data_IF_938584283493
#
_entry.id   IF_938584283493
#
_cell.length_a   1.000
_cell.length_b   1.000
_cell.length_c   1.000
_cell.angle_alpha   90.00
_cell.angle_beta   90.00
_cell.angle_gamma   90.00
#
_symmetry.space_group_name_H-M   'P 1'
#
loop_
_entity.id
_entity.type
_entity.pdbx_description
1 polymer ?
#
# COMPACT_ATOMS: atom_id res chain seq x y z
N UNK A 1 -27.07 -8.51 -23.33
CA UNK A 1 -27.35 -9.33 -21.74
C UNK A 1 -25.53 -9.74 -21.64
N UNK A 2 -25.80 -9.75 -20.30
CA UNK A 2 -24.30 -9.42 -19.81
C UNK A 2 -23.87 -11.35 -19.63
N UNK A 3 -23.63 -12.17 -20.36
CA UNK A 3 -22.85 -13.27 -19.94
C UNK A 3 -21.73 -13.71 -19.02
N UNK A 4 -21.93 -14.04 -17.96
CA UNK A 4 -20.75 -14.26 -16.86
C UNK A 4 -19.96 -14.86 -17.59
N UNK A 5 -20.24 -16.18 -18.26
CA UNK A 5 -19.74 -17.30 -19.00
C UNK A 5 -18.68 -16.86 -19.94
N UNK A 6 -19.52 -16.22 -21.02
CA UNK A 6 -18.38 -15.25 -21.98
C UNK A 6 -17.20 -14.84 -21.38
N UNK A 7 -17.54 -14.06 -20.45
CA UNK A 7 -16.37 -12.94 -19.86
C UNK A 7 -15.02 -13.58 -19.29
N UNK A 8 -15.81 -14.98 -18.50
CA UNK A 8 -14.68 -15.71 -17.68
C UNK A 8 -13.55 -16.80 -18.83
N UNK A 9 -14.26 -16.74 -19.81
CA UNK A 9 -13.81 -17.47 -21.19
C UNK A 9 -13.22 -16.77 -21.83
N UNK A 10 -13.48 -15.41 -21.98
CA UNK A 10 -12.57 -14.14 -22.83
C UNK A 10 -11.53 -13.92 -22.01
N UNK A 11 -11.48 -13.82 -20.61
CA UNK A 11 -10.51 -13.52 -19.84
C UNK A 11 -9.28 -14.75 -19.29
N UNK A 12 -9.89 -16.13 -19.43
CA UNK A 12 -8.58 -17.40 -19.37
C UNK A 12 -8.02 -17.50 -20.56
N UNK A 13 -8.94 -16.78 -22.15
CA UNK A 13 -8.19 -16.98 -23.41
C UNK A 13 -7.21 -15.53 -23.17
N UNK A 14 -7.09 -14.50 -22.53
CA UNK A 14 -6.27 -13.55 -22.75
C UNK A 14 -5.17 -13.67 -21.89
N UNK A 15 -5.46 -14.52 -20.02
CA UNK A 15 -4.77 -14.82 -19.84
C UNK A 15 -3.55 -16.01 -20.22
N UNK A 16 -3.98 -16.96 -21.11
CA UNK A 16 -3.39 -18.55 -21.23
C UNK A 16 -2.45 -17.41 -22.23
N UNK A 17 -3.06 -16.19 -23.02
CA UNK A 17 -2.01 -16.12 -24.58
C UNK A 17 -0.39 -15.27 -23.95
N UNK A 18 -0.98 -14.83 -22.88
CA UNK A 18 0.66 -13.93 -22.27
C UNK A 18 1.16 -14.71 -20.73
N UNK A 19 0.66 -16.00 -20.70
CA UNK A 19 0.71 -16.06 -19.46
C UNK A 19 2.19 -15.96 -18.31
N UNK A 20 2.87 -15.83 -19.10
CA UNK A 20 4.88 -15.38 -18.49
C UNK A 20 4.38 -14.03 -17.79
N UNK A 21 3.98 -13.22 -18.93
CA UNK A 21 3.55 -11.34 -18.50
C UNK A 21 2.78 -11.72 -17.53
N UNK A 22 1.59 -11.92 -17.77
CA UNK A 22 0.59 -11.86 -16.78
C UNK A 22 0.82 -12.09 -15.91
N UNK A 23 1.68 -13.37 -15.08
CA UNK A 23 2.05 -13.90 -13.60
C UNK A 23 2.74 -13.07 -13.02
N UNK A 24 4.18 -12.36 -14.15
CA UNK A 24 5.23 -11.81 -14.06
C UNK A 24 4.59 -10.54 -12.91
N UNK A 25 3.50 -9.76 -13.64
CA UNK A 25 3.10 -8.60 -13.22
C UNK A 25 2.17 -8.80 -11.75
N UNK A 26 1.20 -9.88 -12.12
CA UNK A 26 0.46 -10.33 -10.76
C UNK A 26 1.09 -10.60 -9.60
N UNK A 27 2.73 -11.00 -9.67
CA UNK A 27 3.57 -11.11 -8.96
C UNK A 27 4.43 -9.93 -8.23
N UNK A 28 4.47 -8.72 -9.52
CA UNK A 28 5.09 -8.00 -8.95
C UNK A 28 4.10 -6.93 -8.23
N UNK A 29 2.69 -6.45 -8.58
CA UNK A 29 1.64 -6.21 -7.97
C UNK A 29 1.24 -6.74 -6.69
N UNK A 30 1.42 -7.64 -6.21
CA UNK A 30 1.10 -8.73 -4.92
C UNK A 30 2.96 -8.40 -4.21
N UNK A 31 3.63 -8.43 -4.71
CA UNK A 31 5.27 -7.89 -3.59
C UNK A 31 4.85 -6.17 -3.41
N UNK A 32 4.66 -5.36 -4.26
CA UNK A 32 4.41 -3.95 -4.13
C UNK A 32 3.39 -4.10 -3.12
N UNK A 33 2.16 -4.51 -3.14
CA UNK A 33 0.92 -4.84 -2.07
C UNK A 33 1.30 -4.85 -0.75
N UNK A 34 2.58 -6.26 -0.95
CA UNK A 34 3.53 -6.73 0.25
C UNK A 34 4.56 -5.55 1.26
N UNK A 35 5.44 -4.82 0.40
CA UNK A 35 5.88 -3.94 0.57
C UNK A 35 5.15 -2.66 1.25
N UNK A 36 4.63 -2.09 0.68
CA UNK A 36 3.60 -0.72 0.57
C UNK A 36 2.24 -0.99 1.25
N UNK A 37 1.38 -2.23 1.12
CA UNK A 37 0.27 -2.58 1.35
C UNK A 37 0.24 -2.25 3.29
N UNK A 38 1.04 -2.45 4.03
CA UNK A 38 1.49 -2.03 5.52
C UNK A 38 0.94 -2.79 6.72
N UNK A 39 -0.14 -3.29 6.29
CA UNK A 39 -1.51 -3.45 7.63
C UNK A 39 -1.63 -4.98 7.79
N UNK A 40 -1.23 -6.15 7.34
CA UNK A 40 -1.41 -7.41 7.31
C UNK A 40 0.12 -8.24 7.51
N UNK A 41 0.87 -8.00 7.30
CA UNK A 41 1.77 -8.81 7.35
C UNK A 41 2.56 -9.05 8.48
N UNK A 42 2.90 -7.16 8.83
CA UNK A 42 3.49 -7.16 10.39
C UNK A 42 2.42 -8.01 11.31
N UNK A 43 1.30 -7.77 11.46
CA UNK A 43 0.67 -8.82 12.46
C UNK A 43 0.54 -10.06 11.90
N UNK A 44 0.89 -10.80 11.38
CA UNK A 44 1.35 -12.37 10.36
C UNK A 44 2.51 -12.61 11.36
N UNK A 45 3.77 -11.63 11.14
CA UNK A 45 5.33 -12.06 11.88
C UNK A 45 5.03 -11.72 12.70
N UNK A 46 4.22 -10.88 13.43
CA UNK A 46 4.29 -10.69 14.99
C UNK A 46 4.16 -11.64 15.45
N UNK A 47 2.93 -12.76 15.04
CA UNK A 47 2.77 -13.73 16.13
C UNK A 47 3.81 -15.27 15.76
N UNK A 48 4.88 -14.87 15.20
CA UNK A 48 6.14 -15.76 15.26
C UNK A 48 6.93 -16.07 15.73
N UNK A 49 7.47 -14.50 16.93
CA UNK A 49 8.24 -14.70 17.78
C UNK A 49 7.92 -13.93 18.36
N UNK A 50 7.56 -14.18 19.71
CA UNK A 50 7.63 -13.70 20.96
C UNK A 50 8.47 -14.60 21.89
N UNK A 51 10.01 -14.59 21.18
CA UNK A 51 10.74 -14.77 22.26
C UNK A 51 11.25 -13.77 23.36
N UNK A 52 10.34 -14.63 24.44
CA UNK A 52 10.59 -13.86 26.01
C UNK A 52 12.15 -13.94 26.21
N UNK A 53 12.37 -13.10 25.71
CA UNK A 53 13.93 -12.30 26.13
C UNK A 53 13.48 -11.84 27.89
N UNK A 54 13.62 -12.71 28.66
CA UNK A 54 13.85 -12.54 30.27
C UNK A 54 15.29 -11.76 30.30
N UNK A 55 15.23 -10.39 30.13
CA UNK A 55 16.23 -9.60 30.45
C UNK A 55 15.52 -8.39 31.64
N UNK A 56 15.02 -8.73 32.44
CA UNK A 56 14.74 -7.87 33.42
C UNK A 56 15.72 -6.74 33.50
N UNK A 57 16.90 -6.72 33.88
CA UNK A 57 18.32 -6.31 34.02
C UNK A 57 18.32 -5.46 32.88
N UNK A 58 17.60 -5.41 32.08
CA UNK A 58 18.12 -4.38 30.64
C UNK A 58 17.01 -3.55 30.52
N UNK A 59 15.60 -3.90 31.33
CA UNK A 59 14.30 -3.12 31.01
C UNK A 59 15.04 -2.18 31.83
N UNK A 60 15.11 -2.02 32.93
CA UNK A 60 15.33 -0.98 34.41
C UNK A 60 16.51 -0.35 33.96
N UNK A 61 17.70 -0.79 33.52
CA UNK A 61 18.39 0.44 32.67
C UNK A 61 17.65 1.80 31.59
N UNK A 62 17.06 0.74 30.50
CA UNK A 62 16.41 1.29 29.61
C UNK A 62 15.40 2.67 30.26
N UNK A 63 14.50 1.58 31.48
CA UNK A 63 13.62 3.45 32.10
C UNK A 63 14.02 4.24 32.68
N UNK A 64 15.80 3.83 33.39
CA UNK A 64 16.11 4.59 34.51
C UNK A 64 16.73 6.11 33.64
N UNK A 65 17.28 5.58 31.58
CA UNK A 65 17.77 6.72 31.47
C UNK A 65 16.55 7.19 30.56
N UNK A 66 15.40 6.94 30.63
CA UNK A 66 14.22 7.29 29.37
C UNK A 66 13.86 8.42 30.46
N UNK A 67 13.92 7.92 32.31
CA UNK A 67 13.47 8.75 33.05
C UNK A 67 14.26 10.24 33.31
N UNK A 68 15.42 10.04 33.18
CA UNK A 68 16.24 10.77 33.04
C UNK A 68 15.94 12.42 31.86
N UNK A 69 16.44 13.75 32.48
CA UNK A 69 16.06 14.70 31.59
C UNK A 69 17.05 14.48 30.60
N UNK A 70 18.18 13.90 30.23
CA UNK A 70 18.89 13.71 28.68
C UNK A 70 17.96 12.46 28.63
N UNK A 71 17.46 11.64 29.11
CA UNK A 71 17.35 10.42 28.01
C UNK A 71 15.37 10.91 27.64
N UNK A 72 15.09 11.63 28.25
CA UNK A 72 13.76 12.47 28.32
C UNK A 72 13.70 13.38 26.60
N UNK A 73 15.10 13.72 26.36
CA UNK A 73 15.56 14.63 25.18
C UNK A 73 15.52 14.13 24.24
N UNK A 74 16.34 13.23 24.79
CA UNK A 74 16.86 11.80 23.07
C UNK A 74 15.65 11.41 22.62
N UNK A 75 14.81 10.58 23.54
CA UNK A 75 13.66 9.93 23.56
C UNK A 75 12.67 10.98 22.24
N UNK A 76 13.08 11.97 22.61
CA UNK A 76 11.64 13.15 22.12
C UNK A 76 12.41 13.34 20.75
N UNK A 77 13.96 13.47 20.57
CA UNK A 77 14.49 13.84 19.42
C UNK A 77 14.05 12.53 18.12
N UNK A 78 14.70 10.96 18.79
CA UNK A 78 14.60 10.03 18.24
C UNK A 78 13.05 10.28 17.69
N UNK A 79 12.26 10.37 18.76
CA UNK A 79 10.61 10.16 18.06
C UNK A 79 10.18 10.58 16.57
N UNK A 80 10.94 12.62 16.83
CA UNK A 80 10.69 13.60 15.81
C UNK A 80 11.52 13.09 14.45
N UNK A 81 12.62 12.22 15.04
CA UNK A 81 12.96 11.91 13.74
C UNK A 81 12.31 10.54 13.44
N UNK A 82 11.66 9.46 13.69
CA UNK A 82 11.17 8.54 13.42
C UNK A 82 9.22 9.18 12.33
N UNK A 83 9.17 10.41 13.07
CA UNK A 83 7.78 10.61 12.44
C UNK A 83 8.04 11.19 11.22
N UNK A 84 9.07 11.98 11.31
CA UNK A 84 9.37 12.85 9.64
C UNK A 84 9.76 11.38 8.94
N UNK A 85 10.50 10.28 9.18
CA UNK A 85 10.75 9.49 8.44
C UNK A 85 9.26 8.73 7.93
N UNK A 86 8.40 8.27 8.67
CA UNK A 86 7.25 7.58 8.94
C UNK A 86 6.39 8.54 7.66
N UNK A 87 6.20 9.69 7.35
CA UNK A 87 5.77 10.88 6.95
C UNK A 87 6.22 10.83 5.49
N UNK A 88 7.58 10.97 5.50
CA UNK A 88 8.33 11.03 4.14
C UNK A 88 8.14 9.58 3.53
N UNK A 89 7.39 8.64 4.37
CA UNK A 89 8.04 7.05 3.82
C UNK A 89 6.58 6.94 3.47
N UNK A 90 5.09 7.47 3.67
CA UNK A 90 3.89 7.52 3.81
C UNK A 90 3.89 8.40 2.46
N UNK A 91 4.15 9.37 2.16
CA UNK A 91 3.92 10.44 1.23
C UNK A 91 4.69 9.55 -0.10
N UNK A 92 6.02 8.87 -0.02
CA UNK A 92 6.78 8.08 -1.21
C UNK A 92 5.82 6.89 -1.58
N UNK A 93 5.41 6.31 -0.50
CA UNK A 93 4.22 4.69 -0.20
C UNK A 93 2.97 5.15 -1.65
N UNK A 94 2.98 6.51 -1.27
CA UNK A 94 1.32 6.80 -2.13
C UNK A 94 1.98 6.94 -3.59
N UNK A 95 2.64 7.80 -3.49
CA UNK A 95 3.27 8.28 -4.63
C UNK A 95 3.96 7.39 -5.83
N UNK A 96 4.37 6.27 -5.42
CA UNK A 96 4.72 5.17 -5.72
C UNK A 96 4.04 3.83 -5.98
N UNK A 97 2.60 3.30 -5.35
CA UNK A 97 1.96 2.80 -5.00
C UNK A 97 0.89 2.75 -6.11
N UNK A 98 0.49 3.38 -5.78
CA UNK A 98 -0.95 3.82 -6.72
C UNK A 98 -0.78 4.00 -8.51
N UNK A 99 0.66 4.32 -8.61
CA UNK A 99 1.05 4.59 -9.89
C UNK A 99 1.22 3.03 -10.47
N UNK A 100 1.80 2.50 -9.35
CA UNK A 100 2.16 1.17 -10.27
C UNK A 100 1.02 0.13 -9.95
N UNK A 101 0.33 0.45 -9.27
CA UNK A 101 -1.07 0.05 -9.65
C UNK A 101 -2.44 0.07 -10.74
N UNK A 102 -1.91 1.57 -10.97
CA UNK A 102 -2.34 1.96 -12.24
C UNK A 102 -2.27 1.39 -13.73
N UNK A 103 -0.67 1.21 -13.19
CA UNK A 103 0.24 0.38 -14.34
C UNK A 103 -0.37 -1.21 -15.12
N UNK A 104 -0.29 -1.61 -13.80
CA UNK A 104 -0.81 -3.02 -13.39
C UNK A 104 -2.20 -3.01 -14.45
N UNK A 105 -3.55 -2.21 -13.53
CA UNK A 105 -4.48 -2.56 -14.21
C UNK A 105 -4.45 -2.17 -15.72
N UNK A 106 -3.49 -1.28 -15.96
CA UNK A 106 -3.40 -0.55 -17.72
C UNK A 106 -2.85 -2.48 -18.49
N UNK A 107 -2.12 -2.68 -18.05
CA UNK A 107 -1.45 -3.91 -18.35
C UNK A 107 -2.39 -5.19 -18.68
N UNK A 108 -3.44 -5.38 -17.53
CA UNK A 108 -3.95 -6.44 -17.77
C UNK A 108 -5.42 -6.03 -18.66
N UNK A 109 -5.77 -4.49 -18.82
CA UNK A 109 -6.56 -4.29 -19.94
C UNK A 109 -6.32 -4.58 -20.96
N UNK A 110 -5.01 -3.91 -21.32
CA UNK A 110 -4.25 -4.05 -22.40
C UNK A 110 -4.00 -5.69 -23.01
N UNK A 111 -3.50 -6.78 -22.19
CA UNK A 111 -3.37 -7.92 -22.10
C UNK A 111 -4.60 -8.51 -22.56
N UNK A 112 -5.86 -8.46 -22.87
CA UNK A 112 -7.33 -8.36 -23.33
C UNK A 112 -7.15 -8.70 -25.14
N UNK A 113 -6.59 -7.48 -25.63
CA UNK A 113 -6.46 -7.24 -26.77
C UNK A 113 -5.19 -7.37 -27.66
N UNK A 114 -4.24 -6.94 -27.11
CA UNK A 114 -2.98 -6.83 -27.18
C UNK A 114 -2.09 -8.21 -26.48
N UNK A 115 -0.69 -8.44 -26.76
CA UNK A 115 0.20 -8.51 -26.11
C UNK A 115 0.74 -7.99 -25.28
N UNK A 116 0.95 -7.12 -24.00
CA UNK A 116 1.79 -6.42 -23.65
C UNK A 116 2.98 -6.80 -23.06
N UNK A 117 4.17 -6.28 -23.06
CA UNK A 117 5.11 -6.64 -22.21
C UNK A 117 5.17 -6.44 -20.51
N UNK A 118 5.83 -6.46 -19.59
CA UNK A 118 5.92 -6.21 -18.12
C UNK A 118 6.19 -4.69 -18.10
N UNK A 119 6.79 -4.16 -19.33
CA UNK A 119 7.19 -3.14 -18.77
C UNK A 119 6.32 -1.96 -19.02
N UNK A 120 5.16 -1.95 -19.56
CA UNK A 120 3.77 -1.87 -20.08
C UNK A 120 3.46 -1.03 -17.93
N UNK A 121 3.59 -1.72 -17.72
CA UNK A 121 3.35 -1.62 -15.97
C UNK A 121 4.12 -0.06 -15.49
N UNK A 122 5.33 0.09 -16.31
CA UNK A 122 5.62 1.30 -15.68
C UNK A 122 5.56 2.17 -16.71
N UNK A 123 5.05 2.29 -17.67
CA UNK A 123 3.99 3.64 -18.48
C UNK A 123 3.85 4.91 -17.76
N UNK A 124 3.01 4.79 -16.72
CA UNK A 124 2.70 5.84 -16.29
C UNK A 124 3.71 6.73 -15.92
N UNK A 125 5.25 6.35 -15.87
CA UNK A 125 6.01 6.87 -15.43
C UNK A 125 7.30 7.63 -16.16
N UNK A 126 7.06 6.43 -17.49
CA UNK A 126 7.28 7.29 -18.67
C UNK A 126 6.63 8.59 -19.45
N UNK A 127 5.52 8.15 -19.65
CA UNK A 127 4.66 8.83 -20.42
C UNK A 127 4.13 10.59 -20.33
N UNK A 128 5.23 10.88 -19.11
CA UNK A 128 4.66 12.20 -18.64
C UNK A 128 3.68 13.02 -18.46
N UNK A 129 2.76 12.03 -17.76
CA UNK A 129 1.30 12.15 -17.35
C UNK A 129 1.43 11.83 -15.68
N UNK A 130 2.52 11.24 -15.24
CA UNK A 130 2.53 10.97 -13.98
C UNK A 130 1.94 11.39 -13.48
N UNK A 131 1.52 12.92 -12.98
CA UNK A 131 0.95 14.11 -12.53
C UNK A 131 -0.12 13.98 -12.34
N UNK A 132 -0.96 13.67 -13.50
CA UNK A 132 -2.12 13.42 -13.82
C UNK A 132 -3.00 12.21 -13.11
N UNK A 133 -2.00 11.12 -13.19
CA UNK A 133 -2.22 10.05 -12.04
C UNK A 133 -2.63 9.66 -10.89
N UNK A 134 -1.33 10.52 -10.14
CA UNK A 134 -1.01 11.15 -8.90
C UNK A 134 -2.46 12.05 -8.51
N UNK A 135 -2.86 12.80 -8.95
CA UNK A 135 -4.22 13.86 -9.01
C UNK A 135 -5.08 13.03 -8.97
N UNK A 136 -5.27 12.11 -10.00
CA UNK A 136 -6.56 11.38 -10.27
C UNK A 136 -6.57 10.15 -8.87
N UNK A 137 -5.83 9.85 -8.27
CA UNK A 137 -5.57 8.90 -7.46
C UNK A 137 -6.13 9.72 -5.93
N UNK A 138 -5.50 10.73 -5.83
CA UNK A 138 -5.99 12.22 -5.05
C UNK A 138 -7.16 12.11 -4.70
N UNK A 139 -7.48 12.73 -6.11
CA UNK A 139 -9.01 13.26 -5.93
C UNK A 139 -10.01 11.90 -5.62
N UNK A 140 -10.12 10.86 -5.96
CA UNK A 140 -10.02 9.40 -5.75
C UNK A 140 -10.91 9.49 -4.26
N UNK A 141 -9.67 9.35 -3.61
CA UNK A 141 -9.08 9.25 -2.13
C UNK A 141 -10.31 10.26 -1.06
N UNK A 142 -9.84 11.68 -2.16
CA UNK A 142 -10.33 12.56 -1.21
C UNK A 142 -11.70 12.50 -1.28
N UNK A 143 -12.50 12.47 -2.19
CA UNK A 143 -13.66 12.07 -2.48
C UNK A 143 -14.23 10.75 -1.58
N UNK A 144 -13.29 9.73 -1.41
CA UNK A 144 -13.81 8.34 -0.88
C UNK A 144 -13.98 8.88 0.92
N UNK A 145 -12.96 10.10 1.34
CA UNK A 145 -12.85 10.14 2.64
C UNK A 145 -14.14 11.01 2.84
N UNK A 146 -14.43 12.23 1.88
CA UNK A 146 -15.34 13.14 2.02
C UNK A 146 -16.55 12.66 2.52
N UNK A 147 -17.17 11.77 1.84
CA UNK A 147 -18.21 10.13 1.40
C UNK A 147 -18.09 9.97 3.15
N UNK A 148 -17.22 8.85 3.74
CA UNK A 148 -16.87 8.28 4.62
C UNK A 148 -17.24 9.27 5.81
N UNK A 149 -16.82 10.70 6.22
CA UNK A 149 -17.11 11.39 7.10
C UNK A 149 -18.90 11.89 6.75
N UNK A 150 -19.41 12.37 5.67
CA UNK A 150 -20.95 12.57 5.67
C UNK A 150 -21.16 11.51 6.02
N UNK A 151 -21.06 10.99 6.20
CA UNK A 151 -21.58 9.13 6.65
C UNK A 151 -21.26 8.99 8.13
N UNK A 152 -20.18 9.09 8.85
CA UNK A 152 -20.18 9.12 10.31
C UNK A 152 -20.90 10.25 10.88
N UNK A 153 -21.13 11.31 10.41
CA UNK A 153 -22.23 12.47 11.10
C UNK A 153 -23.48 11.91 11.45
N UNK A 154 -24.16 10.99 10.23
CA UNK A 154 -25.81 10.54 10.87
C UNK A 154 -25.45 9.14 11.43
N UNK A 155 -24.27 8.63 11.63
CA UNK A 155 -24.19 7.85 12.54
C UNK A 155 -23.84 7.84 13.99
N UNK A 156 -23.26 8.91 14.31
CA UNK A 156 -22.94 9.38 15.62
C UNK A 156 -24.38 10.53 15.82
N UNK A 157 -25.09 11.18 15.36
CA UNK A 157 -26.23 11.57 15.71
C UNK A 157 -27.55 10.31 15.84
N UNK A 158 -27.26 9.10 15.48
CA UNK A 158 -28.38 8.16 15.39
C UNK A 158 -28.04 7.38 16.43
N UNK A 159 -26.98 7.44 17.71
CA UNK A 159 -26.32 6.59 18.69
C UNK A 159 -26.61 7.64 20.07
N UNK A 160 -27.00 8.39 19.81
CA UNK A 160 -27.81 9.59 20.90
C UNK A 160 -29.37 9.27 20.77
#
# INVERSE_FOLDING_TARGET
MWNRQELKMRGKMAFKRNYGAAVAVALLMGIISLIFGGGNVTERLQYSDTVEYSGSASQNVIEDFLSSPKGMLFAGIATSIVLVMALVGMVLQYLVENVLIVGGSRFFVLNQTERPGVGTMLDPFRSGHYGNVVLTMFLRDLYVFLWSLLLVVPGIVKSY
#
